data_IF_870728004774
#
_entry.id   IF_870728004774
#
_cell.length_a   1.000
_cell.length_b   1.000
_cell.length_c   1.000
_cell.angle_alpha   90.00
_cell.angle_beta   90.00
_cell.angle_gamma   90.00
#
_symmetry.space_group_name_H-M   'P 1'
#
loop_
_entity.id
_entity.type
_entity.pdbx_description
1 polymer ?
#
# COMPACT_ATOMS: atom_id res chain seq x y z
N UNK A 1 -69.54 2.71 85.99
CA UNK A 1 -67.92 2.38 85.86
C UNK A 1 -67.83 2.65 84.40
N UNK A 2 -67.45 4.08 83.86
CA UNK A 2 -67.37 4.64 82.95
C UNK A 2 -65.76 5.02 82.71
N UNK A 3 -65.12 4.31 81.49
CA UNK A 3 -63.36 4.13 81.53
C UNK A 3 -63.62 5.26 80.84
N UNK A 4 -62.91 6.87 81.26
CA UNK A 4 -62.39 7.70 80.69
C UNK A 4 -61.10 7.32 79.48
N UNK A 5 -61.61 7.80 78.48
CA UNK A 5 -60.72 7.93 77.07
C UNK A 5 -59.96 9.29 76.63
N UNK A 6 -59.03 9.09 77.72
CA UNK A 6 -57.45 10.37 77.53
C UNK A 6 -57.22 10.39 75.77
N UNK A 7 -57.34 11.36 75.35
CA UNK A 7 -57.07 11.57 73.79
C UNK A 7 -55.32 11.89 73.97
N UNK A 8 -54.68 10.81 73.13
CA UNK A 8 -53.31 11.03 72.69
C UNK A 8 -52.90 12.23 71.71
N UNK A 9 -52.35 13.32 72.35
CA UNK A 9 -51.66 14.28 71.28
C UNK A 9 -50.15 13.84 71.28
N UNK A 10 -50.20 14.07 69.77
CA UNK A 10 -48.51 12.92 68.77
C UNK A 10 -47.98 14.58 68.30
N UNK A 11 -47.32 15.27 69.18
CA UNK A 11 -46.72 16.56 68.57
C UNK A 11 -45.69 16.23 67.68
N UNK A 12 -46.41 16.42 66.90
CA UNK A 12 -44.71 16.69 65.61
C UNK A 12 -44.01 17.70 65.58
N UNK A 13 -42.89 16.71 65.88
CA UNK A 13 -41.20 17.69 66.21
C UNK A 13 -41.46 18.17 64.80
N UNK A 14 -41.45 19.58 64.39
CA UNK A 14 -40.77 20.20 63.20
C UNK A 14 -39.37 19.84 62.96
N UNK A 15 -39.04 18.96 62.06
CA UNK A 15 -37.48 18.93 61.70
C UNK A 15 -37.45 19.93 61.17
N UNK A 16 -36.65 21.15 61.70
CA UNK A 16 -35.33 22.09 61.18
C UNK A 16 -34.88 21.72 59.89
N UNK A 17 -35.45 22.02 58.98
CA UNK A 17 -34.45 21.77 57.58
C UNK A 17 -33.13 22.89 57.89
N UNK A 18 -31.57 21.75 58.03
CA UNK A 18 -30.43 22.75 57.62
C UNK A 18 -30.47 22.47 56.45
N UNK A 19 -30.50 23.90 56.15
CA UNK A 19 -30.24 24.84 54.68
C UNK A 19 -28.25 24.46 54.32
N UNK A 20 -28.67 23.51 54.02
CA UNK A 20 -27.32 23.04 52.91
C UNK A 20 -27.01 24.61 52.17
N UNK A 21 -26.82 25.16 52.97
CA UNK A 21 -25.94 26.82 52.05
C UNK A 21 -24.31 27.08 51.83
N UNK A 22 -23.68 25.51 52.16
CA UNK A 22 -22.39 25.27 52.38
C UNK A 22 -21.71 24.88 51.06
N UNK A 23 -23.05 24.64 49.51
CA UNK A 23 -22.05 23.91 48.43
C UNK A 23 -22.26 25.43 47.44
N UNK A 24 -23.00 26.24 47.60
CA UNK A 24 -23.39 27.44 46.43
C UNK A 24 -21.94 27.84 45.94
N UNK A 25 -21.40 27.91 46.67
CA UNK A 25 -20.02 28.99 46.35
C UNK A 25 -18.72 28.13 45.96
N UNK A 26 -19.10 26.96 45.98
CA UNK A 26 -18.16 25.76 45.30
C UNK A 26 -18.39 25.70 43.47
N UNK A 27 -19.82 26.15 43.57
CA UNK A 27 -20.60 25.66 42.31
C UNK A 27 -19.87 26.86 41.31
N UNK A 28 -20.09 28.03 42.01
CA UNK A 28 -19.31 28.98 41.51
C UNK A 28 -18.13 29.40 41.54
N UNK A 29 -17.58 28.89 42.38
CA UNK A 29 -15.84 28.65 42.10
C UNK A 29 -15.61 27.45 40.81
N UNK A 30 -16.26 26.65 40.66
CA UNK A 30 -16.11 25.42 39.72
C UNK A 30 -16.35 26.22 38.63
N UNK A 31 -17.21 27.14 38.57
CA UNK A 31 -17.95 27.29 36.96
C UNK A 31 -16.94 28.75 36.32
N UNK A 32 -16.05 29.51 37.48
CA UNK A 32 -15.33 30.58 37.59
C UNK A 32 -13.89 29.91 36.86
N UNK A 33 -13.71 28.90 37.46
CA UNK A 33 -11.70 27.92 36.90
C UNK A 33 -12.37 27.03 36.06
N UNK A 34 -13.53 26.34 35.55
CA UNK A 34 -13.94 25.88 34.18
C UNK A 34 -13.69 27.06 33.06
N UNK A 35 -14.51 28.20 33.44
CA UNK A 35 -14.50 29.42 32.37
C UNK A 35 -12.82 30.23 32.19
N UNK A 36 -11.79 30.22 33.03
CA UNK A 36 -10.79 30.63 32.99
C UNK A 36 -9.88 29.38 32.28
N UNK A 37 -10.24 28.02 32.63
CA UNK A 37 -9.43 26.96 31.72
C UNK A 37 -9.96 26.99 30.57
N UNK A 38 -11.27 27.18 30.09
CA UNK A 38 -11.52 27.54 28.66
C UNK A 38 -10.87 28.60 28.03
N UNK A 39 -11.10 29.66 28.76
CA UNK A 39 -10.08 30.84 27.99
C UNK A 39 -8.95 30.71 27.69
N UNK A 40 -8.21 29.81 28.60
CA UNK A 40 -6.65 29.42 28.48
C UNK A 40 -6.21 28.46 27.29
N UNK A 41 -6.95 27.58 27.20
CA UNK A 41 -7.07 26.59 26.05
C UNK A 41 -7.47 27.55 24.47
N UNK A 42 -8.18 28.30 24.76
CA UNK A 42 -8.08 29.01 23.60
C UNK A 42 -6.78 30.12 23.22
N UNK A 43 -6.87 30.80 23.97
CA UNK A 43 -5.47 31.70 24.12
C UNK A 43 -4.35 30.85 23.88
N UNK A 44 -4.41 29.79 23.79
CA UNK A 44 -2.99 28.72 23.97
C UNK A 44 -2.89 28.53 22.38
N UNK A 45 -4.27 28.15 22.14
CA UNK A 45 -4.36 27.31 20.52
C UNK A 45 -4.21 29.16 19.75
N UNK A 46 -4.31 30.00 19.84
CA UNK A 46 -4.27 31.14 19.25
C UNK A 46 -2.54 31.44 19.11
N UNK A 47 -1.82 31.27 20.26
CA UNK A 47 -0.48 31.53 19.90
C UNK A 47 -0.27 29.81 19.51
N UNK A 48 -0.72 29.15 18.91
CA UNK A 48 0.23 28.09 18.26
C UNK A 48 0.36 28.56 16.78
N UNK A 49 1.47 27.70 15.55
CA UNK A 49 0.80 27.67 14.61
C UNK A 49 0.16 27.68 13.79
N UNK A 50 -0.34 28.16 12.75
CA UNK A 50 -1.22 28.23 11.73
C UNK A 50 -1.49 26.40 10.95
N UNK A 51 -0.62 25.39 10.79
CA UNK A 51 -0.78 24.02 10.94
C UNK A 51 -1.25 23.60 11.83
N UNK A 52 -1.19 24.06 13.07
CA UNK A 52 -1.67 23.17 14.52
C UNK A 52 -3.32 24.16 14.37
N UNK A 53 -3.13 24.95 14.34
CA UNK A 53 -4.41 25.92 14.09
C UNK A 53 -5.50 24.96 13.01
N UNK A 54 -4.61 24.45 11.83
CA UNK A 54 -5.94 24.09 10.55
C UNK A 54 -6.21 23.26 11.32
N UNK A 55 -5.25 21.88 11.75
CA UNK A 55 -5.26 20.56 12.24
C UNK A 55 -6.21 20.36 13.83
N UNK A 56 -6.48 21.57 14.33
CA UNK A 56 -7.37 21.62 15.48
C UNK A 56 -8.85 21.95 15.10
N UNK A 57 -8.99 22.92 13.58
CA UNK A 57 -10.70 23.32 12.83
C UNK A 57 -10.93 22.52 12.21
N UNK A 58 -10.18 21.27 11.58
CA UNK A 58 -10.22 20.17 10.70
C UNK A 58 -10.90 19.49 11.25
N UNK A 59 -10.62 18.73 12.31
CA UNK A 59 -10.73 17.94 13.70
C UNK A 59 -12.38 18.19 13.96
N UNK A 60 -12.65 19.84 13.97
CA UNK A 60 -13.99 19.57 15.05
C UNK A 60 -14.77 20.09 13.69
N UNK A 61 -14.18 20.20 12.14
CA UNK A 61 -15.29 20.35 11.13
C UNK A 61 -15.59 19.18 10.06
N UNK A 62 -14.83 18.09 10.94
CA UNK A 62 -14.98 16.55 10.22
C UNK A 62 -14.65 15.96 11.41
N UNK A 63 -15.07 15.53 12.49
CA UNK A 63 -14.40 14.32 13.19
C UNK A 63 -14.83 12.92 13.26
N UNK A 64 -15.39 12.75 12.16
CA UNK A 64 -15.69 11.04 11.20
C UNK A 64 -14.89 10.92 10.37
N UNK A 65 -14.56 12.04 9.38
CA UNK A 65 -13.63 12.09 8.66
C UNK A 65 -11.91 12.48 8.91
N UNK A 66 -12.13 12.55 9.88
CA UNK A 66 -10.23 13.15 10.71
C UNK A 66 -9.93 11.63 10.66
N UNK A 67 -9.40 10.88 9.75
CA UNK A 67 -8.74 9.61 9.59
C UNK A 67 -7.48 9.88 10.06
N UNK A 68 -7.32 8.54 11.34
CA UNK A 68 -6.16 8.84 12.09
C UNK A 68 -4.14 8.50 11.10
N UNK A 69 -5.11 8.34 9.67
CA UNK A 69 -3.87 8.58 8.58
C UNK A 69 -3.63 9.68 8.26
N UNK A 70 -4.27 10.83 8.47
CA UNK A 70 -3.38 12.05 8.00
C UNK A 70 -2.76 12.77 9.30
N UNK A 71 -2.64 12.17 10.45
CA UNK A 71 -1.56 12.28 11.86
C UNK A 71 -0.50 10.63 12.01
N UNK A 72 0.45 10.08 11.12
CA UNK A 72 1.00 9.68 11.18
C UNK A 72 2.08 10.25 12.23
N UNK A 73 1.63 10.48 13.40
CA UNK A 73 2.74 10.76 14.10
C UNK A 73 3.09 9.01 15.30
N UNK A 74 4.26 8.75 14.82
CA UNK A 74 4.53 7.22 15.71
C UNK A 74 3.69 7.57 17.39
N UNK A 75 2.94 6.77 17.39
CA UNK A 75 2.73 6.63 19.51
C UNK A 75 3.77 6.86 20.29
N UNK A 76 3.92 7.66 21.05
CA UNK A 76 5.09 8.04 21.67
C UNK A 76 6.05 9.26 21.57
N UNK A 77 5.57 9.98 20.75
CA UNK A 77 6.52 11.87 20.12
C UNK A 77 5.28 12.66 20.22
N UNK A 78 4.34 12.54 20.58
CA UNK A 78 3.75 13.78 21.17
C UNK A 78 4.36 15.11 21.54
N UNK A 79 5.42 15.05 22.61
CA UNK A 79 6.25 16.31 23.28
C UNK A 79 7.21 16.39 22.39
N UNK A 80 7.67 15.54 21.36
CA UNK A 80 9.00 15.89 20.79
C UNK A 80 8.41 17.53 19.37
N UNK A 81 7.05 17.13 19.10
CA UNK A 81 6.79 18.04 17.79
C UNK A 81 6.67 19.45 18.36
N UNK A 82 7.02 19.66 19.49
CA UNK A 82 7.13 21.44 19.82
C UNK A 82 8.67 22.07 20.10
N UNK A 83 9.22 20.89 20.03
CA UNK A 83 11.00 21.38 20.39
C UNK A 83 11.70 20.69 18.67
N UNK A 84 11.17 20.53 17.73
CA UNK A 84 11.25 20.41 16.36
C UNK A 84 12.09 21.55 15.50
N UNK A 85 13.25 21.07 14.98
CA UNK A 85 13.72 22.75 13.96
C UNK A 85 13.44 22.75 13.26
N UNK A 86 13.39 24.05 12.44
CA UNK A 86 13.00 24.09 11.43
C UNK A 86 13.36 23.53 9.66
N UNK A 87 14.39 23.07 10.51
CA UNK A 87 15.37 21.68 9.75
C UNK A 87 14.61 20.69 9.56
N UNK A 88 14.31 19.52 11.02
CA UNK A 88 13.89 18.69 11.17
C UNK A 88 11.78 18.44 10.65
N UNK A 89 11.34 19.53 10.65
CA UNK A 89 10.12 19.94 10.12
C UNK A 89 9.79 19.77 8.40
N UNK A 90 11.32 20.24 8.04
CA UNK A 90 11.32 20.45 6.38
C UNK A 90 11.59 18.92 5.99
N UNK A 91 12.59 17.90 6.73
CA UNK A 91 12.72 16.90 6.39
C UNK A 91 11.94 15.54 6.38
N UNK A 92 10.99 16.16 7.51
CA UNK A 92 9.56 15.23 7.60
C UNK A 92 8.71 15.52 6.87
N UNK A 93 8.68 16.95 6.30
CA UNK A 93 7.84 17.45 5.13
C UNK A 93 8.17 16.55 3.58
N UNK A 94 9.31 16.68 3.53
CA UNK A 94 9.88 16.53 1.90
C UNK A 94 9.89 14.68 2.64
N UNK A 95 9.57 13.27 3.43
CA UNK A 95 10.03 12.28 3.72
C UNK A 95 8.22 12.02 3.24
N UNK A 96 7.20 12.99 3.97
CA UNK A 96 5.67 13.19 3.64
C UNK A 96 5.54 13.20 2.00
N UNK A 97 5.83 13.76 1.57
CA UNK A 97 6.08 14.01 0.09
C UNK A 97 6.21 13.12 -0.77
N UNK A 98 7.35 12.35 -0.25
CA UNK A 98 8.41 11.46 -0.96
C UNK A 98 7.02 10.11 -1.34
N UNK A 99 6.51 9.77 0.46
CA UNK A 99 5.83 8.72 0.77
C UNK A 99 4.30 9.37 -0.22
N UNK A 100 3.77 10.21 -0.18
CA UNK A 100 2.56 10.39 -0.91
C UNK A 100 2.79 9.92 -2.13
N UNK A 101 4.02 10.40 -2.96
CA UNK A 101 4.28 10.28 -4.52
C UNK A 101 4.39 8.62 -4.43
N UNK A 102 5.06 7.84 -4.14
CA UNK A 102 5.50 6.47 -3.72
C UNK A 102 4.36 5.71 -4.15
N UNK A 103 3.11 6.35 -3.03
CA UNK A 103 1.82 5.54 -2.82
C UNK A 103 1.12 5.90 -4.00
N UNK A 104 1.12 7.24 -4.88
CA UNK A 104 0.19 7.42 -5.74
C UNK A 104 0.53 6.79 -6.97
N UNK A 105 2.12 6.48 -7.21
CA UNK A 105 2.79 5.98 -8.38
C UNK A 105 2.13 4.47 -7.96
N UNK A 106 2.40 3.87 -7.14
CA UNK A 106 1.73 2.15 -6.59
C UNK A 106 0.44 2.26 -7.35
N UNK A 107 -0.65 3.32 -6.83
CA UNK A 107 -1.80 3.08 -7.33
C UNK A 107 -2.26 3.24 -8.67
N UNK A 108 -1.44 4.02 -9.33
CA UNK A 108 -1.01 4.27 -10.61
C UNK A 108 -0.95 3.22 -11.51
N UNK A 109 0.04 2.23 -11.03
CA UNK A 109 0.85 1.15 -11.65
C UNK A 109 -0.09 0.26 -11.22
N UNK A 110 -0.74 0.07 -10.12
CA UNK A 110 -1.51 -0.93 -10.11
C UNK A 110 -3.03 -1.16 -10.86
N UNK A 111 -3.35 0.08 -10.90
CA UNK A 111 -4.57 0.26 -11.78
C UNK A 111 -4.09 -0.27 -13.46
N UNK A 112 -2.54 0.09 -13.52
CA UNK A 112 -2.23 -0.42 -15.08
C UNK A 112 -2.38 -1.74 -15.62
N UNK A 113 -1.61 -2.58 -14.47
CA UNK A 113 -1.69 -4.09 -13.99
C UNK A 113 -3.47 -4.62 -14.39
N UNK A 114 -4.61 -3.87 -13.68
CA UNK A 114 -5.84 -4.51 -13.81
C UNK A 114 -6.47 -4.24 -14.71
N UNK A 115 -5.95 -2.71 -15.79
CA UNK A 115 -6.29 -2.95 -17.43
C UNK A 115 -5.52 -3.89 -17.90
N UNK A 116 -4.58 -4.28 -17.66
CA UNK A 116 -3.25 -5.05 -18.51
C UNK A 116 -4.39 -6.47 -18.61
N UNK A 117 -4.76 -6.87 -17.54
CA UNK A 117 -5.39 -8.30 -17.21
C UNK A 117 -6.98 -8.15 -18.08
N UNK A 118 -7.35 -6.81 -17.92
CA UNK A 118 -9.00 -6.92 -19.08
C UNK A 118 -8.61 -6.38 -20.26
N UNK A 119 -7.61 -6.14 -20.52
CA UNK A 119 -7.49 -6.13 -21.72
C UNK A 119 -7.53 -7.51 -22.16
N UNK A 120 -6.39 -8.00 -22.05
CA UNK A 120 -6.02 -9.49 -22.29
C UNK A 120 -7.27 -10.78 -22.14
N UNK A 121 -7.78 -10.60 -21.05
CA UNK A 121 -9.09 -11.28 -20.67
C UNK A 121 -10.41 -10.99 -21.71
N UNK A 122 -10.45 -9.78 -22.53
CA UNK A 122 -11.81 -9.35 -23.57
C UNK A 122 -11.54 -10.00 -24.79
N UNK A 123 -9.87 -10.19 -25.28
CA UNK A 123 -8.75 -10.73 -26.53
C UNK A 123 -8.93 -11.91 -26.05
N UNK A 124 -10.34 -12.73 -27.68
CA UNK A 124 -9.94 -14.07 -27.46
C UNK A 124 -9.10 -14.65 -27.79
N UNK A 125 -7.66 -14.38 -28.25
CA UNK A 125 -6.36 -14.79 -28.35
C UNK A 125 -5.82 -15.04 -27.34
N UNK A 126 -6.37 -14.72 -26.35
CA UNK A 126 -5.43 -14.77 -24.72
C UNK A 126 -6.06 -15.69 -24.20
N UNK A 127 -7.56 -16.29 -24.57
CA UNK A 127 -8.43 -16.87 -23.94
C UNK A 127 -7.31 -18.38 -23.18
N UNK A 128 -7.48 -18.59 -22.20
CA UNK A 128 -6.55 -19.35 -21.77
C UNK A 128 -5.40 -19.36 -21.10
N UNK A 129 -4.25 -18.42 -21.80
CA UNK A 129 -3.09 -17.95 -21.13
C UNK A 129 -3.28 -16.62 -20.20
N UNK A 130 -4.52 -15.92 -19.71
CA UNK A 130 -4.73 -15.49 -18.84
C UNK A 130 -4.39 -15.83 -17.48
N UNK A 131 -4.69 -16.61 -17.42
CA UNK A 131 -4.56 -17.83 -16.17
C UNK A 131 -3.12 -18.21 -15.75
N UNK A 132 -2.29 -17.61 -16.63
CA UNK A 132 -1.13 -17.58 -17.04
C UNK A 132 0.05 -16.40 -16.63
N UNK A 133 -0.44 -15.41 -16.12
CA UNK A 133 -0.18 -14.00 -15.98
C UNK A 133 -0.85 -13.73 -14.68
N UNK A 134 0.35 -13.45 -13.93
CA UNK A 134 0.18 -13.13 -12.70
C UNK A 134 1.04 -11.14 -12.38
N UNK A 135 -0.14 -10.64 -12.21
CA UNK A 135 0.42 -9.06 -12.12
C UNK A 135 0.43 -8.76 -10.58
N UNK A 136 1.39 -8.40 -9.82
CA UNK A 136 1.26 -8.14 -8.33
C UNK A 136 2.52 -6.50 -8.07
N UNK A 137 2.29 -5.98 -6.96
CA UNK A 137 3.60 -4.92 -6.88
C UNK A 137 4.33 -5.25 -5.78
N UNK A 138 5.59 -5.65 -6.74
CA UNK A 138 6.36 -5.81 -5.27
C UNK A 138 7.46 -4.65 -5.26
N UNK A 139 8.90 -4.66 -4.43
CA UNK A 139 9.74 -3.51 -4.03
C UNK A 139 10.47 -2.74 -5.33
N UNK A 140 10.55 -3.38 -6.12
CA UNK A 140 10.77 -3.08 -7.28
C UNK A 140 9.54 -2.43 -8.29
N UNK A 141 9.01 -2.16 -8.07
CA UNK A 141 7.81 -1.88 -8.96
C UNK A 141 6.22 -2.80 -9.25
N UNK A 142 6.39 -2.60 -10.27
CA UNK A 142 4.99 -3.75 -10.86
C UNK A 142 5.94 -4.95 -11.83
N UNK A 143 5.27 -5.60 -11.17
CA UNK A 143 5.70 -7.33 -11.69
C UNK A 143 4.54 -7.83 -12.45
N UNK A 144 4.87 -8.50 -13.49
CA UNK A 144 4.40 -9.02 -14.87
C UNK A 144 4.66 -10.27 -14.63
N UNK A 145 4.28 -11.41 -14.38
CA UNK A 145 5.00 -12.94 -14.46
C UNK A 145 3.79 -13.55 -15.52
N UNK A 146 4.91 -13.90 -16.73
CA UNK A 146 3.88 -15.26 -17.41
C UNK A 146 4.40 -16.88 -17.03
N UNK A 147 3.71 -16.94 -16.58
CA UNK A 147 4.26 -18.50 -16.32
C UNK A 147 3.96 -19.85 -17.31
N UNK A 148 4.71 -20.59 -17.33
CA UNK A 148 4.32 -21.33 -17.99
C UNK A 148 3.12 -22.60 -17.20
N UNK A 149 2.49 -22.90 -17.90
CA UNK A 149 1.36 -24.00 -17.76
C UNK A 149 1.14 -24.97 -18.36
N UNK A 150 0.47 -26.10 -18.26
CA UNK A 150 0.32 -27.52 -18.51
C UNK A 150 0.22 -27.16 -20.23
N UNK A 151 -0.79 -26.61 -20.59
CA UNK A 151 -1.35 -27.03 -21.66
C UNK A 151 -1.02 -25.90 -22.93
N UNK A 152 -0.70 -25.09 -22.63
CA UNK A 152 -0.25 -23.38 -23.03
C UNK A 152 1.53 -23.69 -22.75
N UNK A 153 2.47 -23.75 -23.54
CA UNK A 153 3.73 -23.22 -23.83
C UNK A 153 4.50 -22.05 -23.86
N UNK A 154 5.08 -21.06 -23.22
CA UNK A 154 5.29 -19.75 -23.84
C UNK A 154 6.70 -19.96 -24.95
N UNK A 155 7.42 -20.89 -24.36
CA UNK A 155 8.28 -21.59 -25.27
C UNK A 155 8.95 -22.72 -25.88
N UNK A 156 9.08 -22.84 -26.94
CA UNK A 156 9.56 -24.58 -27.26
C UNK A 156 10.40 -25.22 -26.41
N UNK A 157 9.98 -26.78 -25.75
CA UNK A 157 10.82 -27.33 -24.93
C UNK A 157 11.90 -27.38 -25.44
N UNK A 158 13.05 -27.00 -23.96
CA UNK A 158 14.31 -26.82 -24.03
C UNK A 158 15.20 -25.41 -24.90
N UNK A 159 14.21 -24.87 -25.42
CA UNK A 159 14.47 -23.27 -25.75
C UNK A 159 14.25 -22.18 -25.73
N UNK A 160 14.89 -21.23 -26.11
CA UNK A 160 14.42 -19.76 -25.86
C UNK A 160 13.75 -19.21 -26.60
N UNK A 161 13.01 -20.13 -27.53
CA UNK A 161 12.10 -19.62 -28.98
C UNK A 161 10.44 -19.68 -28.76
N UNK A 162 10.69 -18.25 -28.42
CA UNK A 162 8.77 -18.12 -28.41
C UNK A 162 7.93 -18.30 -28.99
N UNK A 163 6.54 -18.99 -28.33
CA UNK A 163 5.54 -19.58 -29.28
C UNK A 163 4.75 -18.20 -30.14
N UNK A 164 3.90 -18.34 -31.15
CA UNK A 164 3.82 -17.49 -31.71
C UNK A 164 2.48 -16.73 -31.09
N UNK A 165 1.51 -17.31 -30.14
CA UNK A 165 0.82 -16.76 -29.08
C UNK A 165 1.21 -15.97 -27.51
N UNK A 166 2.58 -16.37 -27.64
CA UNK A 166 3.08 -15.78 -26.08
C UNK A 166 3.87 -14.40 -27.09
N UNK A 167 4.52 -14.62 -27.96
CA UNK A 167 4.57 -13.33 -28.79
C UNK A 167 3.60 -11.74 -28.85
N UNK A 168 2.37 -12.45 -29.50
CA UNK A 168 1.73 -11.70 -29.61
C UNK A 168 1.06 -11.23 -28.24
N UNK A 169 0.88 -11.50 -26.99
CA UNK A 169 0.93 -11.47 -25.41
C UNK A 169 1.90 -10.35 -25.10
N UNK A 170 3.23 -10.93 -25.41
CA UNK A 170 4.16 -9.83 -24.66
C UNK A 170 4.04 -8.78 -25.43
N UNK A 171 3.67 -8.83 -26.92
CA UNK A 171 3.65 -7.06 -27.35
C UNK A 171 2.50 -6.47 -26.84
N UNK A 172 1.38 -6.95 -26.69
CA UNK A 172 -0.03 -6.38 -26.37
C UNK A 172 0.65 -6.09 -24.73
N UNK A 173 1.08 -6.64 -24.13
CA UNK A 173 1.71 -5.82 -22.84
C UNK A 173 2.74 -4.69 -23.50
N UNK A 174 3.34 -4.60 -23.93
CA UNK A 174 4.75 -3.67 -24.24
C UNK A 174 3.93 -2.55 -24.90
N UNK A 175 2.64 -2.46 -25.87
CA UNK A 175 1.84 -1.62 -25.88
C UNK A 175 1.04 -1.06 -24.74
N UNK A 176 0.63 -1.60 -23.94
CA UNK A 176 0.22 -0.77 -22.63
C UNK A 176 0.89 -0.44 -21.71
N UNK A 177 2.23 -0.76 -21.88
CA UNK A 177 3.44 -0.20 -21.20
C UNK A 177 4.06 1.01 -21.80
N UNK A 178 4.51 1.16 -22.93
CA UNK A 178 4.75 2.13 -23.21
C UNK A 178 4.30 3.53 -23.49
N UNK A 179 2.91 3.44 -22.71
CA UNK A 179 1.63 4.96 -21.94
C UNK A 179 2.77 5.31 -20.72
N UNK A 180 3.54 4.72 -19.78
CA UNK A 180 4.59 4.83 -18.59
C UNK A 180 5.31 5.30 -18.95
N UNK A 181 6.19 6.40 -18.39
CA UNK A 181 7.49 6.87 -18.35
C UNK A 181 8.68 5.98 -17.81
N UNK A 182 8.10 4.73 -17.04
CA UNK A 182 8.99 3.60 -16.29
C UNK A 182 9.58 3.15 -16.57
N UNK A 183 11.23 2.64 -16.06
CA UNK A 183 11.76 2.39 -16.94
C UNK A 183 11.58 0.32 -16.23
N UNK A 184 12.04 -0.69 -17.39
CA UNK A 184 11.73 -1.51 -17.42
C UNK A 184 12.45 -2.97 -17.11
N UNK A 185 12.87 -3.64 -16.21
CA UNK A 185 13.37 -4.90 -15.84
C UNK A 185 12.70 -6.50 -16.68
N UNK A 186 13.81 -6.97 -17.16
CA UNK A 186 13.30 -8.41 -17.86
C UNK A 186 14.10 -9.41 -17.09
N UNK A 187 13.83 -10.55 -16.44
CA UNK A 187 14.07 -11.63 -15.82
C UNK A 187 13.19 -13.00 -16.68
N UNK A 188 14.52 -13.56 -16.43
CA UNK A 188 14.14 -15.64 -17.04
C UNK A 188 14.70 -16.22 -16.23
N UNK A 189 13.44 -17.34 -15.42
CA UNK A 189 13.79 -18.18 -14.73
C UNK A 189 13.48 -19.64 -15.46
N UNK A 190 14.59 -20.61 -14.45
CA UNK A 190 13.92 -21.61 -15.38
C UNK A 190 13.17 -22.73 -14.33
N UNK A 191 13.11 -23.85 -14.16
CA UNK A 191 12.74 -25.00 -12.93
C UNK A 191 14.16 -25.80 -12.85
N UNK A 192 13.98 -26.54 -11.88
CA UNK A 192 15.71 -26.92 -11.51
C UNK A 192 15.92 -28.10 -12.27
N UNK A 193 15.32 -28.45 -13.24
CA UNK A 193 15.56 -29.66 -14.32
C UNK A 193 17.15 -29.38 -15.17
N UNK A 194 17.77 -29.68 -14.80
CA UNK A 194 19.10 -29.36 -15.78
C UNK A 194 19.22 -29.56 -17.30
N UNK A 195 19.54 -29.19 -17.51
CA UNK A 195 19.54 -28.11 -19.03
C UNK A 195 20.53 -29.69 -19.79
N UNK A 196 19.64 -30.27 -20.34
CA UNK A 196 20.73 -31.59 -21.27
C UNK A 196 20.78 -30.23 -22.62
N UNK A 197 21.66 -29.62 -22.73
CA UNK A 197 22.31 -29.49 -24.03
C UNK A 197 23.08 -29.91 -24.70
N UNK A 198 24.45 -29.74 -25.59
CA UNK A 198 25.72 -30.28 -26.14
C UNK A 198 27.11 -30.33 -25.07
N UNK A 199 26.83 -30.37 -23.58
CA UNK A 199 27.68 -30.05 -23.33
C UNK A 199 28.87 -28.95 -23.60
N UNK A 200 28.32 -28.05 -24.17
CA UNK A 200 29.30 -26.96 -24.33
C UNK A 200 29.25 -25.35 -23.40
N UNK A 201 29.01 -25.92 -22.35
CA UNK A 201 28.79 -25.16 -20.91
C UNK A 201 27.67 -24.22 -20.96
N UNK A 202 25.91 -24.46 -21.97
CA UNK A 202 24.87 -23.77 -22.00
C UNK A 202 24.24 -24.26 -20.95
N UNK A 203 23.96 -23.81 -19.19
CA UNK A 203 22.68 -24.20 -18.71
C UNK A 203 21.79 -23.59 -18.36
N UNK A 204 21.19 -23.76 -17.03
CA UNK A 204 20.11 -22.76 -16.75
C UNK A 204 20.16 -21.51 -17.30
N UNK A 205 21.24 -20.76 -16.51
CA UNK A 205 21.81 -19.35 -16.61
C UNK A 205 21.65 -18.84 -18.17
N UNK A 206 22.44 -19.85 -18.87
CA UNK A 206 22.04 -19.09 -20.58
C UNK A 206 21.35 -19.09 -21.09
N UNK A 207 20.12 -20.21 -20.56
CA UNK A 207 18.89 -20.39 -21.00
C UNK A 207 17.95 -19.31 -20.64
N UNK A 208 17.56 -19.45 -19.38
CA UNK A 208 16.91 -18.15 -18.67
C UNK A 208 17.46 -16.75 -19.22
N UNK A 209 18.42 -16.42 -19.11
CA UNK A 209 18.85 -15.39 -20.13
C UNK A 209 18.47 -14.62 -21.43
N UNK A 210 19.04 -15.89 -22.28
CA UNK A 210 18.32 -15.88 -23.76
C UNK A 210 16.42 -15.94 -23.77
N UNK A 211 16.20 -16.60 -22.79
CA UNK A 211 14.68 -16.43 -22.69
C UNK A 211 14.40 -14.77 -22.48
N UNK A 212 14.63 -14.19 -21.12
CA UNK A 212 14.64 -12.87 -21.37
C UNK A 212 14.86 -11.99 -22.21
N UNK A 213 15.97 -12.48 -22.93
CA UNK A 213 16.02 -11.44 -24.37
C UNK A 213 15.09 -11.58 -25.37
N UNK A 214 14.48 -12.88 -25.93
CA UNK A 214 13.73 -13.38 -26.58
C UNK A 214 12.56 -12.56 -26.09
N UNK A 215 12.17 -11.94 -24.89
CA UNK A 215 10.88 -11.38 -24.36
C UNK A 215 11.38 -9.80 -24.44
N UNK A 216 12.69 -9.57 -24.30
CA UNK A 216 12.92 -7.83 -24.85
C UNK A 216 12.62 -7.77 -26.46
N UNK A 217 13.37 -8.80 -27.40
CA UNK A 217 12.76 -8.49 -28.59
C UNK A 217 11.64 -8.47 -28.97
N UNK A 218 10.95 -8.90 -28.65
CA UNK A 218 9.27 -8.99 -28.65
C UNK A 218 8.75 -7.58 -27.92
N UNK A 219 9.04 -7.19 -26.87
CA UNK A 219 8.64 -5.66 -26.54
C UNK A 219 9.05 -4.77 -27.26
N UNK A 220 10.73 -4.95 -27.96
CA UNK A 220 10.87 -3.75 -28.71
C UNK A 220 10.31 -3.82 -29.96
N UNK A 221 9.39 -4.71 -30.60
CA UNK A 221 8.73 -4.96 -31.62
C UNK A 221 7.31 -4.23 -31.30
N UNK A 222 6.75 -3.67 -30.32
CA UNK A 222 5.81 -2.94 -29.71
C UNK A 222 6.03 -1.87 -30.00
N UNK A 223 5.05 -0.76 -29.12
CA UNK A 223 5.59 0.91 -28.70
C UNK A 223 6.03 0.75 -28.15
N UNK A 224 6.95 0.15 -27.30
CA UNK A 224 7.31 0.78 -26.40
C UNK A 224 9.21 0.77 -26.56
N UNK A 225 9.05 2.14 -26.11
CA UNK A 225 10.64 2.69 -26.59
C UNK A 225 11.50 1.60 -25.48
N UNK A 226 13.02 1.51 -26.83
CA UNK A 226 13.98 0.68 -26.16
C UNK A 226 14.67 1.11 -25.24
N UNK A 227 14.68 2.76 -25.03
CA UNK A 227 15.52 3.13 -24.09
C UNK A 227 14.81 2.94 -22.57
N UNK A 228 13.48 1.99 -22.34
CA UNK A 228 12.96 2.16 -21.36
C UNK A 228 13.04 0.54 -20.67
N UNK A 229 13.82 0.01 -21.60
CA UNK A 229 14.06 -1.46 -20.79
C UNK A 229 15.71 -0.96 -20.82
N UNK A 230 15.96 -1.43 -19.66
CA UNK A 230 17.13 -0.88 -18.76
C UNK A 230 17.89 -2.14 -18.62
N UNK A 231 17.05 -3.32 -18.16
CA UNK A 231 18.08 -4.54 -17.81
C UNK A 231 17.15 -5.60 -18.22
N UNK A 232 18.47 -6.32 -18.16
CA UNK A 232 17.98 -7.95 -18.83
C UNK A 232 18.66 -9.20 -17.42
N UNK A 233 18.14 -9.99 -17.18
CA UNK A 233 18.11 -10.76 -15.89
C UNK A 233 18.08 -12.30 -16.60
N UNK A 234 19.19 -13.13 -16.14
CA UNK A 234 18.71 -14.41 -16.08
C UNK A 234 19.31 -15.25 -14.83
N UNK A 235 17.95 -15.85 -14.19
CA UNK A 235 18.64 -16.28 -12.59
C UNK A 235 18.79 -18.12 -12.60
N UNK A 236 18.08 -18.68 -13.65
CA UNK A 236 18.41 -19.83 -13.57
C UNK A 236 17.03 -19.99 -12.49
N UNK A 237 16.94 -21.32 -12.55
CA UNK A 237 16.40 -21.81 -10.47
C UNK A 237 16.85 -21.18 -9.41
N UNK A 238 17.36 -20.22 -9.39
CA UNK A 238 17.90 -19.72 -7.86
C UNK A 238 17.17 -19.06 -7.64
N UNK A 239 15.56 -18.53 -7.73
CA UNK A 239 14.81 -17.73 -7.43
C UNK A 239 13.40 -18.66 -7.80
N UNK A 240 12.97 -20.09 -7.20
CA UNK A 240 11.84 -20.94 -7.81
C UNK A 240 11.12 -19.70 -7.05
N UNK A 241 9.33 -19.96 -7.89
CA UNK A 241 8.09 -19.12 -7.53
C UNK A 241 7.75 -20.21 -6.90
N UNK A 242 7.33 -21.57 -6.86
CA UNK A 242 7.23 -22.47 -6.10
C UNK A 242 8.44 -23.58 -5.87
N UNK A 243 9.27 -23.11 -4.05
CA UNK A 243 9.76 -24.09 -3.95
C UNK A 243 9.92 -25.56 -3.22
N UNK A 244 8.41 -25.85 -3.19
CA UNK A 244 7.67 -26.81 -2.57
C UNK A 244 8.24 -28.09 -3.58
N UNK A 245 8.18 -27.61 -5.30
CA UNK A 245 8.03 -28.48 -5.98
C UNK A 245 9.04 -27.50 -7.06
N UNK A 246 10.31 -27.88 -6.71
CA UNK A 246 11.47 -27.37 -7.55
C UNK A 246 11.18 -27.56 -9.20
N UNK A 247 10.26 -28.71 -9.52
CA UNK A 247 10.40 -28.67 -11.12
C UNK A 247 8.76 -28.78 -11.66
N UNK A 248 8.25 -27.84 -10.92
CA UNK A 248 7.15 -26.95 -10.97
C UNK A 248 7.14 -26.46 -12.24
N UNK A 249 6.12 -26.19 -13.30
CA UNK A 249 6.31 -25.45 -14.56
C UNK A 249 6.30 -23.89 -14.41
N UNK A 250 5.19 -23.59 -13.15
CA UNK A 250 5.34 -22.11 -12.41
C UNK A 250 6.73 -21.40 -12.19
N UNK A 251 7.74 -22.18 -12.24
CA UNK A 251 9.35 -21.72 -11.83
C UNK A 251 9.70 -21.62 -13.43
N UNK A 252 9.31 -21.66 -14.59
CA UNK A 252 9.55 -21.56 -15.54
C UNK A 252 9.05 -20.51 -16.38
N UNK A 253 9.32 -18.91 -16.26
CA UNK A 253 8.40 -17.87 -15.88
C UNK A 253 9.43 -16.63 -16.76
N UNK A 254 8.73 -16.20 -17.65
CA UNK A 254 9.69 -14.24 -17.69
C UNK A 254 8.61 -13.46 -16.48
N UNK A 255 9.53 -12.34 -15.71
CA UNK A 255 9.38 -11.47 -15.30
C UNK A 255 9.22 -9.97 -15.72
N UNK A 256 8.31 -9.30 -16.22
CA UNK A 256 8.48 -8.26 -16.83
C UNK A 256 8.48 -6.94 -15.51
N UNK A 257 9.33 -6.65 -15.43
CA UNK A 257 9.21 -5.85 -13.98
C UNK A 257 9.46 -3.66 -14.41
N UNK A 258 7.74 -3.33 -14.10
CA UNK A 258 7.70 -1.85 -14.02
C UNK A 258 8.62 -1.24 -12.90
N UNK A 259 9.87 -0.73 -12.57
CA UNK A 259 10.64 0.11 -11.78
C UNK A 259 9.42 1.34 -11.38
N UNK A 260 9.65 1.69 -10.37
CA UNK A 260 8.78 2.80 -9.62
C UNK A 260 10.11 3.74 -10.24
N UNK A 261 9.63 5.29 -10.14
CA UNK A 261 9.76 6.55 -10.85
C UNK A 261 10.85 6.81 -9.33
N UNK A 262 10.60 7.17 -8.40
CA UNK A 262 10.72 7.31 -7.22
C UNK A 262 11.67 6.06 -6.27
N UNK A 263 12.97 6.36 -6.43
CA UNK A 263 13.61 5.68 -5.84
C UNK A 263 14.95 6.16 -5.47
#
# INVERSE_FOLDING_TARGET
MAEENSPIIIKKGKKGGEGHHGGAWKVAYADFVTAMMALFIVLWILGQSEKVKQAVAGYFKDPAGFDEKTINVPEGKSQDLLNLSGEEIKQITEQREQAKKIAMEKEALKKMGDQIVKELSADPNFKGLVDQVKIEIVDEGLRIELMEGSNDLFFQIGTSVLNPKAKLLIRKIGNSLAKLPNKIVIEGHTDSRPYQGDGLGYTNFELSSDRANSARKELTQSELQSAQIVEVRGYADSRLRDKKDPYNLVNRRISIIVKFLAK
#
